data_IF_509440575533
#
_entry.id   IF_509440575533
#
_cell.length_a   1.000
_cell.length_b   1.000
_cell.length_c   1.000
_cell.angle_alpha   90.00
_cell.angle_beta   90.00
_cell.angle_gamma   90.00
#
_symmetry.space_group_name_H-M   'P 1'
#
loop_
_entity.id
_entity.type
_entity.pdbx_description
1 polymer ?
#
# COMPACT_ATOMS: atom_id res chain seq x y z
N UNK A 1 -25.00 3.24 11.32
CA UNK A 1 -23.72 3.42 10.59
C UNK A 1 -22.61 2.43 10.77
N UNK A 2 -21.91 2.34 11.93
CA UNK A 2 -20.61 1.86 11.89
C UNK A 2 -20.75 0.31 11.57
N UNK A 3 -22.04 -0.30 11.70
CA UNK A 3 -21.90 -1.87 11.34
C UNK A 3 -22.32 -2.02 9.84
N UNK A 4 -22.78 -0.79 8.82
CA UNK A 4 -23.03 -0.55 7.86
C UNK A 4 -21.83 -0.19 6.85
N UNK A 5 -20.81 0.61 7.41
CA UNK A 5 -19.41 0.70 6.67
C UNK A 5 -18.58 -0.48 7.32
N UNK A 6 -18.57 -1.27 8.43
CA UNK A 6 -17.91 -2.38 8.02
C UNK A 6 -18.23 -3.22 7.39
N UNK A 7 -19.87 -3.57 7.17
CA UNK A 7 -20.36 -4.79 6.00
C UNK A 7 -20.15 -4.00 4.77
N UNK A 8 -19.93 -3.14 4.74
CA UNK A 8 -19.96 -2.36 3.13
C UNK A 8 -18.19 -2.30 2.73
N UNK A 9 -17.54 -3.35 2.71
CA UNK A 9 -15.77 -2.91 2.45
C UNK A 9 -16.01 -2.46 0.97
N UNK A 10 -14.95 -1.87 0.53
CA UNK A 10 -14.46 -1.82 -1.15
C UNK A 10 -14.50 -3.27 -1.78
N UNK A 11 -14.36 -3.33 -2.82
CA UNK A 11 -14.44 -4.59 -3.68
C UNK A 11 -12.98 -4.68 -3.78
N UNK A 12 -12.77 -5.94 -3.51
CA UNK A 12 -11.15 -6.35 -3.99
C UNK A 12 -10.99 -6.25 -5.41
N UNK A 13 -9.97 -5.72 -5.70
CA UNK A 13 -9.19 -6.00 -7.23
C UNK A 13 -7.72 -6.82 -7.20
N UNK A 14 -7.22 -7.35 -8.35
CA UNK A 14 -6.09 -7.71 -8.63
C UNK A 14 -5.20 -6.61 -9.00
N UNK A 15 -4.41 -5.49 -8.87
CA UNK A 15 -3.85 -4.74 -9.47
C UNK A 15 -2.71 -5.17 -10.62
N UNK A 16 -2.11 -4.46 -11.29
CA UNK A 16 -1.20 -5.05 -12.39
C UNK A 16 -0.01 -4.92 -11.19
N UNK A 17 0.56 -3.99 -10.08
CA UNK A 17 1.82 -4.39 -9.49
C UNK A 17 1.64 -5.66 -8.94
N UNK A 18 0.60 -6.11 -8.39
CA UNK A 18 0.47 -7.41 -7.75
C UNK A 18 0.01 -8.42 -8.27
N UNK A 19 0.03 -8.39 -9.94
CA UNK A 19 0.09 -9.58 -10.81
C UNK A 19 1.10 -9.97 -10.95
N UNK A 20 2.24 -8.65 -11.13
CA UNK A 20 3.75 -8.54 -11.63
C UNK A 20 4.72 -9.08 -10.05
N UNK A 21 4.25 -8.83 -9.13
CA UNK A 21 4.70 -9.22 -8.20
C UNK A 21 4.63 -10.96 -7.61
N UNK A 22 3.37 -11.54 -7.76
CA UNK A 22 2.96 -12.92 -8.09
C UNK A 22 3.63 -13.59 -8.97
N UNK A 23 3.13 -13.25 -10.27
CA UNK A 23 4.28 -13.69 -11.41
C UNK A 23 5.52 -14.01 -11.19
N UNK A 24 6.50 -12.86 -10.91
CA UNK A 24 7.67 -12.68 -10.56
C UNK A 24 8.06 -13.71 -9.48
N UNK A 25 7.64 -13.60 -8.63
CA UNK A 25 7.67 -14.27 -7.37
C UNK A 25 7.19 -15.88 -7.25
N UNK A 26 6.22 -16.41 -8.38
CA UNK A 26 5.81 -17.50 -8.82
C UNK A 26 6.48 -18.16 -9.42
N UNK A 27 7.41 -17.35 -10.85
CA UNK A 27 8.74 -18.20 -11.40
C UNK A 27 9.81 -18.14 -10.89
N UNK A 28 9.48 -17.96 -9.63
CA UNK A 28 11.26 -18.11 -8.80
C UNK A 28 11.01 -19.23 -7.71
N UNK A 29 9.89 -19.26 -7.43
CA UNK A 29 9.28 -20.05 -6.34
C UNK A 29 9.86 -21.82 -6.57
N UNK A 30 9.72 -22.58 -5.58
CA UNK A 30 10.06 -24.32 -5.55
C UNK A 30 8.66 -24.78 -6.16
N UNK A 31 8.42 -26.19 -6.65
CA UNK A 31 7.55 -26.85 -7.02
C UNK A 31 6.92 -27.23 -5.01
N UNK A 32 5.47 -27.08 -5.18
CA UNK A 32 4.16 -26.72 -6.16
C UNK A 32 3.43 -25.44 -5.81
N UNK A 33 4.49 -24.31 -4.87
CA UNK A 33 3.79 -23.28 -4.94
C UNK A 33 4.12 -22.26 -6.49
N UNK A 34 4.90 -22.90 -7.26
CA UNK A 34 5.15 -22.34 -8.42
C UNK A 34 3.76 -22.25 -9.35
N UNK A 35 3.04 -23.62 -9.24
CA UNK A 35 2.20 -24.20 -9.92
C UNK A 35 1.14 -23.09 -9.29
N UNK A 36 0.73 -22.86 -8.45
CA UNK A 36 -0.36 -21.74 -7.74
C UNK A 36 0.05 -20.73 -8.51
N UNK A 37 0.74 -20.22 -8.19
CA UNK A 37 1.59 -18.50 -8.32
C UNK A 37 1.37 -18.28 -9.48
N UNK A 38 1.97 -19.18 -11.00
CA UNK A 38 2.33 -19.08 -12.21
C UNK A 38 0.27 -19.09 -12.64
N UNK A 39 -0.35 -19.79 -11.95
CA UNK A 39 -1.46 -19.80 -12.76
C UNK A 39 -2.55 -19.14 -11.88
N UNK A 40 -1.76 -17.93 -11.36
CA UNK A 40 -2.71 -16.47 -10.22
C UNK A 40 -3.98 -16.35 -11.53
N UNK A 41 -3.80 -16.14 -12.60
CA UNK A 41 -4.67 -15.00 -13.52
C UNK A 41 -6.30 -16.21 -13.65
N UNK A 42 -5.81 -17.55 -13.34
CA UNK A 42 -7.08 -18.51 -13.34
C UNK A 42 -7.78 -18.59 -12.18
N UNK A 43 -6.94 -18.53 -11.00
CA UNK A 43 -6.91 -18.82 -9.56
C UNK A 43 -7.22 -17.16 -8.63
N UNK A 44 -7.60 -16.33 -9.99
CA UNK A 44 -7.68 -14.99 -8.94
C UNK A 44 -8.94 -15.06 -8.14
N UNK A 45 -9.94 -15.53 -8.13
CA UNK A 45 -10.94 -15.62 -7.29
C UNK A 45 -10.87 -16.01 -6.09
N UNK A 46 -9.88 -17.30 -6.25
CA UNK A 46 -9.69 -18.32 -5.52
C UNK A 46 -8.56 -16.92 -3.85
N UNK A 47 -7.58 -16.48 -4.71
CA UNK A 47 -6.23 -15.71 -4.16
C UNK A 47 -6.96 -14.61 -3.18
N UNK A 48 -8.35 -13.46 -4.59
CA UNK A 48 -9.13 -12.54 -3.82
C UNK A 48 -9.82 -13.22 -2.34
N UNK A 49 -10.30 -14.08 -2.35
CA UNK A 49 -11.25 -14.35 -1.26
C UNK A 49 -10.28 -14.80 0.06
N UNK A 50 -8.98 -15.31 -0.39
CA UNK A 50 -8.02 -15.97 0.55
C UNK A 50 -7.66 -14.50 1.26
N UNK A 51 -7.08 -13.40 0.42
CA UNK A 51 -6.50 -11.97 0.57
C UNK A 51 -7.38 -11.61 1.54
N UNK A 52 -8.67 -11.12 1.12
CA UNK A 52 -10.00 -10.65 2.08
C UNK A 52 -9.65 -10.84 3.60
N UNK A 53 -9.32 -11.69 4.04
CA UNK A 53 -9.58 -12.42 5.38
C UNK A 53 -8.11 -12.23 6.39
N UNK A 54 -6.98 -11.66 5.65
CA UNK A 54 -5.56 -11.30 5.90
C UNK A 54 -5.28 -9.80 5.90
N UNK A 55 -5.71 -9.02 7.14
CA UNK A 55 -5.45 -7.61 6.86
C UNK A 55 -4.56 -6.85 6.11
N UNK A 56 -3.10 -7.93 6.32
CA UNK A 56 -1.76 -7.28 5.37
C UNK A 56 -1.96 -7.47 3.89
N UNK A 57 -2.58 -8.59 3.79
CA UNK A 57 -2.97 -8.59 2.20
C UNK A 57 -4.30 -8.21 1.56
N UNK A 58 -5.78 -7.56 2.96
CA UNK A 58 -6.43 -6.95 2.16
C UNK A 58 -6.34 -5.26 1.67
N UNK A 59 -4.99 -4.76 2.47
CA UNK A 59 -4.77 -3.64 2.08
C UNK A 59 -3.82 -3.31 0.90
N UNK A 60 -3.64 -4.69 0.14
CA UNK A 60 -3.07 -4.82 -1.25
C UNK A 60 -4.24 -4.97 -2.32
N UNK A 61 -5.19 -5.20 -2.23
CA UNK A 61 -6.30 -5.84 -3.09
C UNK A 61 -7.52 -4.68 -3.15
N UNK A 62 -7.74 -4.11 -1.79
CA UNK A 62 -8.77 -2.86 -1.56
C UNK A 62 -8.67 -1.91 -1.08
N UNK A 63 -9.36 -0.91 -1.18
CA UNK A 63 -9.14 0.11 -0.16
C UNK A 63 -9.88 -0.21 1.20
N UNK A 64 -8.89 0.39 2.20
CA UNK A 64 -9.06 -0.13 3.82
C UNK A 64 -9.84 0.88 4.30
N UNK A 65 -10.93 -0.09 4.73
CA UNK A 65 -11.53 1.14 5.92
C UNK A 65 -11.63 0.72 7.73
N UNK A 66 -11.61 2.08 8.41
CA UNK A 66 -11.50 1.51 9.73
C UNK A 66 -12.11 2.79 10.83
N UNK A 67 -13.18 2.08 11.16
CA UNK A 67 -13.73 3.20 12.49
C UNK A 67 -12.75 3.52 13.53
N UNK A 68 -12.56 4.50 13.84
CA UNK A 68 -11.50 5.10 14.33
C UNK A 68 -11.92 5.67 15.94
N UNK A 69 -13.13 6.62 15.27
CA UNK A 69 -13.61 7.37 16.47
C UNK A 69 -15.00 7.11 16.32
N UNK A 70 -15.97 7.48 17.89
CA UNK A 70 -17.48 7.27 17.67
C UNK A 70 -17.24 8.36 19.03
N UNK A 71 -18.25 9.37 18.97
CA UNK A 71 -18.68 10.26 19.53
C UNK A 71 -19.97 10.55 20.04
N UNK A 72 -20.60 10.76 21.24
CA UNK A 72 -22.11 11.41 21.40
C UNK A 72 -22.50 12.17 22.41
N UNK A 73 -23.07 11.32 23.65
CA UNK A 73 -23.16 12.23 24.78
C UNK A 73 -22.32 12.35 25.58
N UNK A 74 -21.70 13.66 26.18
CA UNK A 74 -20.73 13.72 27.14
C UNK A 74 -21.10 13.24 28.51
N UNK A 75 -22.40 13.14 28.76
CA UNK A 75 -22.97 12.51 30.14
C UNK A 75 -23.90 11.11 29.70
N UNK A 76 -23.83 10.16 30.81
CA UNK A 76 -23.96 8.82 30.91
C UNK A 76 -25.24 8.44 30.96
N UNK A 77 -25.98 9.89 31.28
CA UNK A 77 -27.90 9.32 31.72
C UNK A 77 -28.26 10.23 30.80
N UNK A 78 -27.82 11.10 29.68
CA UNK A 78 -28.47 11.88 28.69
C UNK A 78 -28.43 11.11 26.75
N UNK A 79 -29.18 11.25 26.47
CA UNK A 79 -29.31 10.74 24.84
C UNK A 79 -28.73 12.13 24.16
N UNK A 80 -28.04 11.50 23.61
CA UNK A 80 -26.82 13.11 22.63
C UNK A 80 -27.94 13.18 20.92
N UNK A 81 -27.93 14.77 20.98
CA UNK A 81 -28.78 14.98 19.99
C UNK A 81 -28.16 14.79 18.63
N UNK A 82 -26.83 15.06 18.32
CA UNK A 82 -25.74 14.60 18.15
C UNK A 82 -24.83 13.29 18.22
N UNK A 83 -24.30 12.88 16.93
CA UNK A 83 -23.44 11.72 17.10
C UNK A 83 -22.92 11.69 15.50
N UNK A 84 -21.07 11.35 16.14
CA UNK A 84 -20.29 11.64 15.18
C UNK A 84 -19.38 9.80 15.21
N UNK A 85 -18.83 9.79 13.81
CA UNK A 85 -17.96 8.66 13.71
C UNK A 85 -16.69 8.79 12.84
N UNK A 86 -15.86 9.08 13.13
CA UNK A 86 -14.29 9.00 12.48
C UNK A 86 -14.26 7.68 11.88
N UNK A 87 -13.55 7.64 10.55
CA UNK A 87 -13.72 6.92 9.66
C UNK A 87 -12.17 7.33 8.85
N UNK A 88 -11.11 6.33 8.91
CA UNK A 88 -9.84 6.39 8.44
C UNK A 88 -10.15 5.65 6.85
N UNK A 89 -9.70 6.18 6.09
CA UNK A 89 -9.74 5.31 4.80
C UNK A 89 -8.02 5.41 4.15
N UNK A 90 -7.64 3.96 3.91
CA UNK A 90 -6.38 3.89 3.44
C UNK A 90 -6.93 3.70 1.66
N UNK A 91 -6.89 4.12 0.83
CA UNK A 91 -7.25 4.47 -0.56
C UNK A 91 -6.06 3.61 -1.37
N UNK A 92 -6.69 2.72 -2.43
CA UNK A 92 -6.15 2.39 -3.29
C UNK A 92 -5.93 3.32 -4.60
N UNK A 93 -4.73 2.87 -5.46
CA UNK A 93 -4.31 4.16 -6.70
C UNK A 93 -5.09 3.89 -7.06
N UNK A 94 -5.79 5.24 -7.86
CA UNK A 94 -7.16 5.57 -8.44
C UNK A 94 -8.66 5.47 -7.49
N UNK A 95 -8.30 5.59 -6.54
CA UNK A 95 -9.94 5.81 -5.62
C UNK A 95 -9.64 7.08 -4.88
N UNK A 96 -10.55 7.83 -5.86
CA UNK A 96 -10.61 9.16 -5.32
C UNK A 96 -11.54 9.81 -3.70
N UNK A 97 -11.46 11.15 -2.92
CA UNK A 97 -12.01 11.34 -2.03
C UNK A 97 -13.34 11.52 -2.45
N UNK A 98 -13.91 11.81 -3.47
CA UNK A 98 -15.38 11.49 -4.37
C UNK A 98 -15.62 10.39 -4.37
N UNK A 99 -14.66 8.98 -4.89
CA UNK A 99 -15.47 7.81 -4.29
C UNK A 99 -15.30 7.19 -2.92
N UNK A 100 -14.96 7.83 -2.32
CA UNK A 100 -15.06 7.43 -0.67
C UNK A 100 -16.47 7.95 -0.32
N UNK A 101 -16.71 9.01 -0.30
CA UNK A 101 -17.66 10.03 -0.08
C UNK A 101 -18.91 9.01 -0.59
N UNK A 102 -18.79 8.69 -2.37
CA UNK A 102 -20.09 8.10 -3.23
C UNK A 102 -19.57 6.36 -2.12
N UNK A 103 -19.26 5.85 -1.83
CA UNK A 103 -19.24 4.71 -1.06
C UNK A 103 -19.86 4.88 0.25
N UNK A 104 -19.96 5.26 1.18
CA UNK A 104 -19.84 5.98 2.25
C UNK A 104 -21.53 6.63 2.47
N UNK A 105 -22.11 6.77 1.46
CA UNK A 105 -23.15 7.61 1.33
C UNK A 105 -24.37 6.34 0.56
N UNK A 106 -23.53 5.08 -0.39
CA UNK A 106 -24.08 4.29 -0.49
C UNK A 106 -24.63 3.14 0.26
N UNK A 107 -23.34 3.24 1.37
CA UNK A 107 -23.53 1.64 2.18
C UNK A 107 -24.60 2.16 3.34
N UNK A 108 -24.16 3.25 3.83
CA UNK A 108 -25.16 3.37 4.88
C UNK A 108 -26.57 4.07 4.80
N UNK A 109 -27.45 2.75 5.92
CA UNK A 109 -28.90 2.89 5.42
C UNK A 109 -29.42 4.28 6.15
N UNK A 110 -28.90 5.02 7.11
CA UNK A 110 -29.58 6.08 7.69
C UNK A 110 -29.26 7.21 6.20
N UNK A 111 -30.08 7.73 5.71
CA UNK A 111 -29.83 9.43 4.32
C UNK A 111 -29.84 9.77 5.50
N UNK A 112 -30.06 10.69 6.72
CA UNK A 112 -30.12 11.56 7.19
C UNK A 112 -28.43 11.53 8.51
N UNK A 113 -27.38 11.58 7.52
CA UNK A 113 -26.68 11.72 7.55
C UNK A 113 -25.68 12.91 7.02
N UNK A 114 -24.69 13.84 7.74
CA UNK A 114 -23.89 14.39 6.98
C UNK A 114 -22.42 13.70 6.94
N UNK A 115 -21.70 13.97 5.53
CA UNK A 115 -20.37 13.45 5.51
C UNK A 115 -19.33 14.58 5.34
N UNK A 116 -18.28 14.72 6.14
CA UNK A 116 -17.72 16.21 5.99
C UNK A 116 -16.09 15.08 5.86
N UNK A 117 -15.23 15.75 5.50
CA UNK A 117 -13.78 15.34 4.90
C UNK A 117 -13.30 16.25 5.75
N UNK A 118 -12.69 15.22 6.86
CA UNK A 118 -11.48 16.34 7.98
C UNK A 118 -10.31 16.43 7.33
N UNK A 119 -9.43 15.64 7.05
CA UNK A 119 -7.87 15.36 6.33
C UNK A 119 -7.81 14.09 5.74
N UNK A 120 -7.00 14.51 4.62
CA UNK A 120 -6.47 13.62 3.75
C UNK A 120 -5.87 14.35 2.74
N UNK A 121 -5.26 13.06 1.99
CA UNK A 121 -4.93 13.77 0.25
C UNK A 121 -5.38 12.65 -0.58
N UNK A 122 -5.23 12.81 -2.18
CA UNK A 122 -5.62 12.19 -2.89
C UNK A 122 -4.40 10.99 -3.10
N UNK A 123 -4.84 9.91 -3.89
CA UNK A 123 -3.99 8.70 -3.75
C UNK A 123 -3.26 9.55 -4.88
N UNK A 124 -1.68 8.68 -4.46
CA UNK A 124 -0.37 8.82 -5.69
C UNK A 124 -0.66 8.02 -6.64
N UNK A 125 -0.14 8.54 -7.97
CA UNK A 125 0.30 7.82 -8.95
C UNK A 125 1.14 6.80 -8.99
N UNK A 126 0.39 5.36 -9.76
CA UNK A 126 1.19 4.88 -10.01
C UNK A 126 2.34 4.75 -10.59
N UNK A 127 3.78 4.68 -10.30
CA UNK A 127 4.59 4.91 -11.83
C UNK A 127 5.16 3.54 -12.27
N UNK A 128 4.87 4.12 -13.74
CA UNK A 128 5.62 3.08 -14.41
C UNK A 128 7.20 2.51 -14.63
N UNK A 129 7.03 1.01 -14.96
CA UNK A 129 8.18 -0.23 -14.38
C UNK A 129 8.77 -0.06 -15.60
N UNK A 130 8.45 0.60 -16.75
CA UNK A 130 9.64 0.34 -17.98
C UNK A 130 10.36 1.59 -18.11
N UNK A 131 10.24 2.93 -17.26
CA UNK A 131 11.28 3.70 -17.09
C UNK A 131 12.40 3.41 -16.97
N UNK A 132 13.23 4.70 -17.38
CA UNK A 132 14.79 4.38 -17.31
C UNK A 132 14.88 4.02 -15.61
N UNK A 133 14.80 5.07 -14.62
CA UNK A 133 14.46 4.92 -13.35
C UNK A 133 14.67 3.94 -12.46
N UNK A 134 13.14 2.93 -12.69
CA UNK A 134 12.96 1.82 -12.32
C UNK A 134 14.00 0.39 -12.87
N UNK A 135 13.79 0.65 -14.58
CA UNK A 135 14.92 -0.30 -14.59
C UNK A 135 16.40 0.00 -13.80
N UNK A 136 17.16 1.14 -13.80
CA UNK A 136 18.32 1.48 -13.17
C UNK A 136 18.46 0.87 -12.02
N UNK A 137 16.94 1.31 -11.01
CA UNK A 137 17.09 0.91 -10.10
C UNK A 137 16.83 -1.13 -9.82
N UNK A 138 16.51 -1.58 -10.63
CA UNK A 138 16.23 -3.31 -10.84
C UNK A 138 17.79 -3.77 -10.90
N UNK A 139 18.61 -3.36 -12.17
CA UNK A 139 19.69 -3.65 -12.34
C UNK A 139 20.44 -3.35 -11.55
N UNK A 140 20.89 -2.14 -10.80
CA UNK A 140 21.85 -2.33 -9.64
C UNK A 140 21.10 -2.90 -8.48
N UNK A 141 20.09 -3.14 -8.17
CA UNK A 141 19.64 -3.78 -6.56
C UNK A 141 19.86 -5.52 -6.97
N UNK A 142 19.55 -6.24 -8.72
CA UNK A 142 19.85 -7.55 -8.80
C UNK A 142 21.50 -7.62 -9.36
N UNK A 143 22.15 -7.15 -9.21
CA UNK A 143 23.99 -6.84 -9.61
C UNK A 143 24.15 -6.85 -7.73
N UNK A 144 23.82 -6.31 -6.92
CA UNK A 144 24.18 -6.11 -5.39
C UNK A 144 24.13 -7.84 -4.83
N UNK A 145 23.34 -8.96 -5.57
CA UNK A 145 23.03 -9.92 -4.87
C UNK A 145 22.20 -10.72 -6.05
N UNK A 146 22.61 -12.07 -7.29
CA UNK A 146 22.11 -12.50 -7.91
C UNK A 146 20.66 -13.45 -7.27
N UNK A 147 20.49 -12.98 -5.87
CA UNK A 147 19.16 -13.99 -5.65
C UNK A 147 18.08 -12.83 -4.91
N UNK A 148 18.59 -11.43 -5.53
CA UNK A 148 17.76 -10.21 -5.34
C UNK A 148 16.45 -10.50 -6.43
N UNK A 149 15.02 -10.53 -6.36
CA UNK A 149 13.72 -10.37 -7.20
C UNK A 149 13.55 -8.85 -7.02
N UNK A 150 13.67 -8.56 -8.34
CA UNK A 150 13.02 -6.95 -7.32
C UNK A 150 11.92 -6.65 -8.93
N UNK A 151 10.53 -6.75 -8.08
CA UNK A 151 9.37 -6.11 -8.24
C UNK A 151 8.66 -5.20 -8.08
N UNK A 152 7.90 -4.69 -8.82
CA UNK A 152 6.92 -3.38 -8.42
C UNK A 152 6.22 -3.82 -6.88
N UNK A 153 5.85 -3.16 -5.93
CA UNK A 153 5.13 -3.13 -4.88
C UNK A 153 4.16 -1.84 -4.42
N UNK A 154 3.89 -2.04 -3.75
CA UNK A 154 2.58 -0.90 -3.37
C UNK A 154 2.94 -0.49 -1.50
N UNK A 155 3.49 0.59 -1.55
CA UNK A 155 3.66 1.35 -0.30
C UNK A 155 2.47 1.62 0.39
N UNK A 156 2.49 1.13 1.61
CA UNK A 156 1.25 1.34 2.07
C UNK A 156 0.85 2.71 3.44
N UNK A 157 1.92 3.20 3.33
CA UNK A 157 2.16 4.30 4.26
C UNK A 157 2.54 5.56 3.65
N UNK A 158 2.27 6.34 3.89
CA UNK A 158 2.37 8.22 3.48
C UNK A 158 3.92 8.44 3.70
N UNK A 159 4.54 8.80 2.94
CA UNK A 159 5.86 9.59 2.54
C UNK A 159 6.03 10.44 1.83
N UNK A 160 7.06 11.38 2.50
CA UNK A 160 7.27 12.69 1.33
C UNK A 160 7.30 12.96 0.19
N UNK A 161 7.09 11.86 -0.72
CA UNK A 161 7.30 11.26 -1.91
C UNK A 161 6.34 12.37 -2.61
N UNK A 162 5.37 12.63 -2.02
CA UNK A 162 4.08 12.97 -2.24
C UNK A 162 4.18 14.51 -2.74
N UNK A 163 5.10 15.01 -1.82
CA UNK A 163 5.50 16.41 -2.08
C UNK A 163 6.22 16.84 -3.40
N UNK A 164 6.91 16.08 -4.00
CA UNK A 164 7.28 15.72 -5.36
C UNK A 164 6.71 15.44 -6.59
N UNK A 165 5.29 15.10 -6.81
CA UNK A 165 4.11 15.08 -7.42
C UNK A 165 4.17 15.89 -8.40
N UNK A 166 4.39 17.53 -8.17
CA UNK A 166 3.95 17.89 -8.76
C UNK A 166 5.32 18.47 -10.23
N UNK A 167 6.20 17.73 -9.65
CA UNK A 167 7.51 18.34 -10.63
C UNK A 167 8.07 17.16 -10.82
N UNK A 168 7.74 15.95 -10.50
CA UNK A 168 7.98 14.68 -11.08
C UNK A 168 7.31 13.71 -11.27
N UNK A 169 7.37 13.20 -12.45
CA UNK A 169 5.94 12.14 -13.45
C UNK A 169 6.34 10.59 -12.59
N UNK A 170 7.49 10.28 -12.15
CA UNK A 170 7.91 9.18 -12.03
C UNK A 170 8.60 8.88 -10.69
N UNK A 171 7.58 8.57 -9.69
CA UNK A 171 8.36 8.50 -7.88
C UNK A 171 8.83 7.03 -7.69
N UNK A 172 10.05 6.81 -7.25
CA UNK A 172 9.92 5.22 -6.46
C UNK A 172 10.51 5.14 -5.50
N UNK A 173 9.49 4.64 -4.63
CA UNK A 173 9.66 4.36 -2.96
C UNK A 173 10.70 3.26 -2.78
N UNK A 174 12.13 3.36 -2.66
CA UNK A 174 13.11 2.59 -2.78
C UNK A 174 14.32 2.65 -1.86
N UNK A 175 14.65 2.20 -0.53
CA UNK A 175 15.61 2.07 0.14
C UNK A 175 16.47 0.88 -0.38
N UNK A 176 17.53 1.12 -0.36
CA UNK A 176 18.84 -0.05 -0.78
C UNK A 176 18.90 -1.03 0.44
N UNK A 177 18.00 -1.26 1.78
CA UNK A 177 19.09 -1.74 2.94
C UNK A 177 17.88 -3.11 2.58
N UNK A 178 18.89 -4.11 3.42
CA UNK A 178 18.58 -5.12 3.54
C UNK A 178 17.98 -5.52 5.05
N UNK A 179 16.43 -5.50 4.61
CA UNK A 179 15.60 -5.82 6.05
C UNK A 179 15.16 -7.25 6.53
N UNK A 180 15.28 -7.65 7.43
CA UNK A 180 14.95 -8.88 7.64
C UNK A 180 13.02 -8.83 8.06
N UNK A 181 12.75 -9.85 8.47
CA UNK A 181 11.11 -9.40 9.37
C UNK A 181 10.93 -8.55 10.51
N UNK A 182 12.20 -9.28 10.95
CA UNK A 182 12.35 -8.36 12.67
C UNK A 182 12.69 -7.14 12.80
N UNK A 183 13.54 -6.52 12.07
CA UNK A 183 13.38 -5.50 11.20
C UNK A 183 12.47 -4.45 11.19
N UNK A 184 11.52 -5.08 9.89
CA UNK A 184 10.60 -4.50 9.52
C UNK A 184 9.47 -4.37 10.91
N UNK A 185 9.14 -5.33 11.36
CA UNK A 185 8.37 -5.07 12.22
C UNK A 185 8.38 -4.09 13.54
N UNK A 186 10.15 -3.65 13.57
CA UNK A 186 10.54 -2.59 14.75
C UNK A 186 10.25 -1.07 13.79
N UNK A 187 9.47 -0.89 12.95
CA UNK A 187 9.45 0.37 12.31
C UNK A 187 8.37 1.27 12.89
N UNK A 188 9.14 2.49 13.48
CA UNK A 188 7.99 3.37 14.11
C UNK A 188 7.64 2.59 15.54
N UNK A 189 8.38 1.38 15.82
CA UNK A 189 8.03 0.99 17.62
C UNK A 189 9.42 1.09 18.10
N UNK A 190 9.41 0.31 19.16
CA UNK A 190 10.88 0.23 20.43
C UNK A 190 11.64 -0.69 19.93
N UNK A 191 12.67 -0.20 19.98
CA UNK A 191 14.10 -0.68 19.38
C UNK A 191 14.39 -0.59 17.77
N UNK A 192 13.61 0.47 16.96
CA UNK A 192 13.55 0.87 15.97
C UNK A 192 15.42 1.01 15.39
N UNK A 193 15.87 0.52 14.91
CA UNK A 193 17.17 -0.17 14.60
C UNK A 193 17.74 -0.24 12.96
N UNK A 194 18.60 0.17 12.59
CA UNK A 194 19.21 -0.29 11.08
C UNK A 194 20.72 -0.78 11.54
N UNK A 195 20.98 -1.91 10.69
CA UNK A 195 22.52 -2.16 10.78
C UNK A 195 23.42 -1.36 10.34
N UNK A 196 24.09 -0.91 10.70
CA UNK A 196 25.38 0.22 10.06
C UNK A 196 25.98 -0.38 8.59
N UNK A 197 26.44 -1.59 8.56
CA UNK A 197 26.39 -1.87 7.32
C UNK A 197 25.69 -1.74 6.39
N UNK A 198 24.21 -1.84 6.53
CA UNK A 198 23.24 -1.44 5.45
C UNK A 198 23.51 0.32 4.93
N UNK A 199 24.20 1.00 6.11
CA UNK A 199 23.98 2.62 5.60
C UNK A 199 25.22 2.28 4.15
N UNK A 200 26.12 1.78 4.46
CA UNK A 200 27.50 1.55 3.62
C UNK A 200 26.96 1.10 2.40
N UNK A 201 26.58 0.09 2.34
CA UNK A 201 25.79 -0.50 1.22
C UNK A 201 24.64 0.68 0.19
N UNK A 202 24.08 1.33 0.94
CA UNK A 202 23.17 1.98 0.73
C UNK A 202 23.85 3.70 -0.32
N UNK A 203 24.86 3.79 0.50
CA UNK A 203 25.63 5.14 -0.28
C UNK A 203 26.14 4.40 -1.62
N UNK A 204 27.20 3.07 -1.21
CA UNK A 204 27.42 2.75 -2.82
C UNK A 204 26.06 2.41 -3.52
N UNK A 205 24.91 2.36 -3.54
CA UNK A 205 24.21 2.33 -4.24
C UNK A 205 24.16 3.34 -4.79
N UNK A 206 23.66 4.54 -4.18
CA UNK A 206 22.85 5.60 -4.59
C UNK A 206 24.04 6.32 -5.65
N UNK A 207 25.12 6.23 -5.04
CA UNK A 207 26.60 6.85 -5.87
C UNK A 207 26.25 6.06 -7.24
N UNK A 208 25.86 4.97 -7.82
CA UNK A 208 25.98 4.08 -8.55
C UNK A 208 25.12 4.70 -9.45
N UNK A 209 23.56 4.83 -9.06
CA UNK A 209 22.61 5.20 -9.18
C UNK A 209 22.75 6.36 -9.98
N UNK A 210 22.96 7.66 -9.29
CA UNK A 210 23.57 8.68 -9.90
C UNK A 210 24.18 8.73 -10.68
N UNK A 211 25.05 8.60 -10.81
CA UNK A 211 26.37 7.96 -12.23
C UNK A 211 25.37 7.29 -13.42
N UNK A 212 24.65 6.37 -13.12
CA UNK A 212 24.41 6.07 -14.59
C UNK A 212 22.68 6.72 -15.03
N UNK A 213 22.31 7.36 -13.93
CA UNK A 213 20.86 8.24 -14.43
C UNK A 213 21.16 9.65 -14.72
N UNK A 214 22.54 10.21 -14.48
CA UNK A 214 23.37 11.49 -15.06
C UNK A 214 24.32 11.06 -16.65
N UNK A 215 24.58 10.03 -16.27
CA UNK A 215 25.39 9.98 -17.83
C UNK A 215 24.63 9.06 -19.12
N UNK A 216 24.52 9.86 -20.29
CA UNK A 216 23.84 9.75 -21.24
C UNK A 216 24.23 8.74 -22.07
#
# INVERSE_FOLDING_TARGET
>A
VIKDIENHQFKAKMPDYLKQLIKRVGMNAGYPLRVVLVNAPILQPLILAICKNIPAAASLIRTCTAVTMAEGSPQFNVLPQKASVTVNFRTMPGVSISDVEKHIRKSVKNKDIDVEFLVGKESSKVSPTDSKAFQTIKELAEAQNSKNLVTPFLVMGGTDAYNYEPVCENIYRFAPFVADTKLLLCTHGTNERIPIACCEDAIAFFKRYVRKMTQE
#
